data_IF_541171352135
#
_entry.id   IF_541171352135
#
_cell.length_a   1.000
_cell.length_b   1.000
_cell.length_c   1.000
_cell.angle_alpha   90.00
_cell.angle_beta   90.00
_cell.angle_gamma   90.00
#
_symmetry.space_group_name_H-M   'P 1'
#
loop_
_entity.id
_entity.type
_entity.pdbx_description
1 polymer ?
#
# COMPACT_ATOMS: atom_id res chain seq x y z
N UNK A 1 -6.20 -13.52 -7.10
CA UNK A 1 -6.36 -11.40 -7.35
C UNK A 1 -5.02 -11.26 -7.34
N UNK A 2 -4.47 -10.56 -7.80
CA UNK A 2 -3.32 -10.10 -7.87
C UNK A 2 -3.17 -9.09 -6.32
N UNK A 3 -1.88 -8.88 -6.10
CA UNK A 3 -1.61 -8.23 -4.64
C UNK A 3 -1.73 -6.71 -4.73
N UNK A 4 -1.75 -6.07 -4.05
CA UNK A 4 -2.13 -4.58 -3.71
C UNK A 4 -0.99 -3.84 -4.30
N UNK A 5 -1.69 -2.81 -5.26
CA UNK A 5 -0.53 -2.42 -6.07
C UNK A 5 -0.24 -2.63 -6.90
N UNK A 6 -0.97 -3.83 -7.47
CA UNK A 6 -0.31 -4.25 -8.68
C UNK A 6 -1.98 -4.55 -9.38
N UNK A 7 -1.83 -5.04 -10.93
CA UNK A 7 -3.13 -5.30 -11.83
C UNK A 7 -2.57 -6.42 -12.60
N UNK A 8 -3.64 -6.83 -13.52
CA UNK A 8 -2.94 -7.95 -14.02
C UNK A 8 -3.65 -7.25 -15.62
N UNK A 9 -2.81 -7.19 -16.72
CA UNK A 9 -2.64 -6.96 -17.82
C UNK A 9 -3.80 -8.15 -18.62
N UNK A 10 -4.19 -7.77 -19.99
CA UNK A 10 -4.57 -8.94 -21.31
C UNK A 10 -3.75 -10.16 -21.33
N UNK A 11 -2.27 -9.99 -20.97
CA UNK A 11 -1.39 -11.36 -21.24
C UNK A 11 -1.26 -11.71 -19.61
N UNK A 12 -1.45 -11.94 -18.72
CA UNK A 12 -1.98 -12.18 -17.39
C UNK A 12 -0.22 -11.87 -16.59
N UNK A 13 0.12 -10.63 -17.05
CA UNK A 13 1.42 -10.24 -16.48
C UNK A 13 0.97 -9.29 -15.20
N UNK A 14 1.62 -9.04 -14.10
CA UNK A 14 1.81 -7.70 -12.72
C UNK A 14 2.20 -6.93 -13.70
N UNK A 15 1.16 -5.57 -13.57
CA UNK A 15 1.29 -4.27 -14.20
C UNK A 15 1.31 -3.52 -12.80
N UNK A 16 2.01 -2.21 -12.27
CA UNK A 16 1.64 -1.73 -11.09
C UNK A 16 0.19 -0.51 -11.80
N UNK A 17 -0.28 -1.04 -10.79
CA UNK A 17 -1.52 -0.18 -10.25
C UNK A 17 -1.34 1.33 -9.78
N UNK A 18 -1.44 2.22 -10.58
CA UNK A 18 -1.06 3.90 -10.60
C UNK A 18 -1.85 4.54 -9.38
N UNK A 19 -2.91 4.25 -9.39
CA UNK A 19 -3.80 4.54 -8.07
C UNK A 19 -3.56 3.94 -6.67
N UNK A 20 -3.04 2.59 -6.59
CA UNK A 20 -2.81 1.92 -5.46
C UNK A 20 -1.60 2.18 -4.82
N UNK A 21 -0.59 2.51 -6.09
CA UNK A 21 0.66 2.60 -5.86
C UNK A 21 0.70 4.19 -5.04
N UNK A 22 0.14 5.33 -5.53
CA UNK A 22 0.19 6.41 -5.18
C UNK A 22 -0.80 6.32 -3.42
N UNK A 23 -1.52 5.12 -3.12
CA UNK A 23 -2.26 4.54 -2.19
C UNK A 23 -0.65 4.38 -1.25
N UNK A 24 0.48 3.71 -1.56
CA UNK A 24 1.54 2.57 -1.06
C UNK A 24 2.11 4.22 -0.84
N UNK A 25 2.78 4.82 -1.38
CA UNK A 25 3.68 5.74 -0.94
C UNK A 25 2.88 7.18 -0.34
N UNK A 26 1.69 6.79 -0.20
CA UNK A 26 1.20 7.96 1.03
C UNK A 26 1.58 6.85 2.27
N UNK A 27 1.55 5.96 2.16
CA UNK A 27 1.70 5.10 3.69
C UNK A 27 2.97 5.16 3.88
N UNK A 28 3.81 4.74 3.12
CA UNK A 28 5.13 5.49 3.24
C UNK A 28 5.74 6.39 4.06
N UNK A 29 5.02 7.13 3.08
CA UNK A 29 5.08 8.68 3.80
C UNK A 29 4.88 9.24 5.31
N UNK A 30 3.71 8.72 5.60
CA UNK A 30 2.89 8.77 7.05
C UNK A 30 4.07 7.99 8.00
N UNK A 31 4.40 6.73 7.88
CA UNK A 31 5.27 6.34 8.12
C UNK A 31 6.32 6.72 8.70
N UNK A 32 6.83 7.44 7.68
CA UNK A 32 8.35 8.16 7.64
C UNK A 32 8.12 9.48 8.49
N UNK A 33 6.97 9.99 8.56
CA UNK A 33 6.60 10.94 9.49
C UNK A 33 6.60 10.52 11.20
N UNK A 34 6.22 9.32 11.62
CA UNK A 34 6.08 8.60 12.86
C UNK A 34 4.89 8.07 13.25
N UNK A 35 3.73 8.19 11.64
CA UNK A 35 2.35 7.82 12.37
C UNK A 35 2.49 6.34 12.44
N UNK A 36 1.52 6.11 13.13
CA UNK A 36 1.63 4.70 13.71
C UNK A 36 0.33 3.74 12.58
N UNK A 37 0.80 2.47 12.69
CA UNK A 37 0.07 2.05 11.62
C UNK A 37 -1.85 2.19 11.61
N UNK A 38 -1.95 2.40 12.86
CA UNK A 38 -3.82 2.61 13.03
C UNK A 38 -4.00 3.79 12.47
N UNK A 39 -3.12 5.03 12.72
CA UNK A 39 -3.32 6.31 12.12
C UNK A 39 -3.18 6.86 11.09
N UNK A 40 -1.92 5.60 10.36
CA UNK A 40 -2.29 5.30 8.74
C UNK A 40 -3.27 4.86 8.32
N UNK A 41 -3.76 3.78 8.69
CA UNK A 41 -5.13 3.03 8.31
C UNK A 41 -6.29 4.52 8.36
N UNK A 42 -6.40 4.82 9.58
CA UNK A 42 -7.62 5.76 9.25
C UNK A 42 -7.45 7.00 8.45
N UNK A 43 -6.26 7.45 8.03
CA UNK A 43 -6.04 8.46 7.03
C UNK A 43 -6.34 7.66 5.69
N UNK A 44 -5.95 6.81 5.55
CA UNK A 44 -5.95 6.23 4.36
C UNK A 44 -6.96 5.76 3.68
N UNK A 45 -8.24 5.46 4.76
CA UNK A 45 -9.09 5.35 4.75
C UNK A 45 -10.52 6.17 4.28
N UNK A 46 -9.90 7.58 4.96
CA UNK A 46 -10.50 8.51 4.91
C UNK A 46 -10.46 9.21 3.10
N UNK A 47 -8.99 9.35 3.22
CA UNK A 47 -8.54 9.68 1.71
C UNK A 47 -9.13 9.08 0.57
N UNK A 48 -9.16 7.43 0.38
CA UNK A 48 -9.48 6.78 -0.46
C UNK A 48 -11.31 6.13 -0.46
N UNK A 49 -11.54 6.55 0.52
CA UNK A 49 -13.19 5.76 1.04
C UNK A 49 -13.19 4.40 0.93
N UNK A 50 -12.32 3.77 0.87
CA UNK A 50 -11.96 2.30 0.95
C UNK A 50 -11.70 1.95 2.50
N UNK A 51 -12.30 0.95 3.20
CA UNK A 51 -11.98 0.02 4.83
C UNK A 51 -10.49 0.33 4.37
N UNK A 52 -9.20 0.59 5.25
CA UNK A 52 -8.18 -0.01 5.40
C UNK A 52 -8.01 -0.61 6.82
N UNK A 53 -7.57 -1.44 7.46
CA UNK A 53 -7.82 -2.50 8.66
C UNK A 53 -6.10 -2.18 8.99
N UNK A 54 -5.93 -1.91 10.15
CA UNK A 54 -4.71 -1.37 10.48
C UNK A 54 -3.77 -3.12 10.13
N UNK A 55 -3.88 -4.01 10.42
CA UNK A 55 -3.43 -5.17 10.05
C UNK A 55 -2.81 -5.02 8.16
N UNK A 56 -3.70 -4.87 7.71
CA UNK A 56 -3.49 -4.52 6.25
C UNK A 56 -2.40 -3.79 5.82
N UNK A 57 -2.63 -2.61 6.44
CA UNK A 57 -1.35 -1.63 6.26
C UNK A 57 -0.46 -2.31 6.89
N UNK A 58 -0.43 -2.61 7.87
CA UNK A 58 1.19 -3.25 8.32
C UNK A 58 1.56 -4.12 7.19
N UNK A 59 0.72 -4.89 6.57
CA UNK A 59 1.48 -6.45 6.02
C UNK A 59 1.76 -5.52 4.40
N UNK A 60 1.13 -4.59 4.32
CA UNK A 60 1.49 -3.83 2.91
C UNK A 60 2.91 -3.14 3.13
N UNK A 61 2.94 -2.49 3.85
CA UNK A 61 4.11 -1.63 4.45
C UNK A 61 5.47 -2.15 4.35
N UNK A 62 5.15 -3.90 5.21
CA UNK A 62 6.04 -4.78 5.40
C UNK A 62 6.82 -5.35 3.83
N UNK A 63 5.60 -5.45 3.10
CA UNK A 63 6.37 -6.32 1.89
C UNK A 63 7.20 -5.32 0.81
N UNK A 64 6.53 -4.17 0.64
CA UNK A 64 7.05 -3.32 0.68
C UNK A 64 8.32 -2.89 0.80
N UNK A 65 8.77 -2.87 1.99
CA UNK A 65 9.82 -2.36 2.46
C UNK A 65 10.94 -3.39 2.36
N UNK A 66 10.55 -5.08 2.40
CA UNK A 66 11.06 -5.96 2.51
C UNK A 66 12.18 -5.93 0.83
N UNK A 67 10.89 -5.53 -0.14
CA UNK A 67 11.15 -5.41 -1.65
C UNK A 67 12.30 -4.28 -1.79
N UNK A 68 12.08 -3.46 -1.50
CA UNK A 68 13.78 -2.24 -1.26
C UNK A 68 14.62 -2.89 -0.67
N UNK A 69 14.62 -3.70 0.02
CA UNK A 69 15.98 -4.18 0.75
C UNK A 69 16.51 -5.22 -0.45
N UNK A 70 15.79 -5.95 -0.29
CA UNK A 70 16.14 -7.13 -1.48
C UNK A 70 17.02 -6.24 -3.11
N UNK A 71 16.49 -5.57 -3.66
CA UNK A 71 16.94 -4.60 -4.30
C UNK A 71 18.24 -4.04 -3.45
#
# INVERSE_FOLDING_TARGET
>A
RPKFGYDVDDNGYLVPCEKEQSIIRLMKLLRKKGKSYKQISEIVTKSTRKKFVQSWVFNILKRETSEQRAA
#
